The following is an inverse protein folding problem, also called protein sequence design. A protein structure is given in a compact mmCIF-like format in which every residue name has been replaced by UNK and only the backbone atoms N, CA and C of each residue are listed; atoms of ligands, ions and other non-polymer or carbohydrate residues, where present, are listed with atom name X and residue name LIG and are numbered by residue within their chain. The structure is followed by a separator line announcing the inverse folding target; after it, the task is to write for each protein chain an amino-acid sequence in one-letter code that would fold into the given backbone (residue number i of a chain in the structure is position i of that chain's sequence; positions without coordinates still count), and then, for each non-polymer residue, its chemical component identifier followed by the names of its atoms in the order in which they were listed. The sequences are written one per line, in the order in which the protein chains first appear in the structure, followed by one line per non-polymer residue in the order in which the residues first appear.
data_IF_031517097282
#
_entry.id   IF_031517097282
#
_cell.length_a   1.000
_cell.length_b   1.000
_cell.length_c   1.000
_cell.angle_alpha   90.00
_cell.angle_beta   90.00
_cell.angle_gamma   90.00
#
_symmetry.space_group_name_H-M   'P 1'
#
loop_
_entity.id
_entity.type
_entity.pdbx_description
1 polymer ?
#
# COMPACT_ATOMS: atom_id res chain seq x y z
N UNK A 1 -13.24 35.29 -14.02
CA UNK A 1 -13.55 34.42 -14.04
C UNK A 1 -13.38 34.15 -14.01
N UNK A 2 -13.99 33.41 -12.52
CA UNK A 2 -13.92 32.37 -12.27
C UNK A 2 -14.04 31.43 -13.37
N UNK A 3 -13.30 31.67 -14.26
CA UNK A 3 -12.99 30.90 -15.39
C UNK A 3 -11.97 30.53 -15.15
N UNK A 4 -11.29 29.05 -14.76
CA UNK A 4 -10.33 28.44 -15.46
C UNK A 4 -10.67 27.92 -16.61
N UNK A 5 -9.55 27.56 -16.72
CA UNK A 5 -9.12 26.62 -17.59
C UNK A 5 -8.62 25.64 -17.11
N UNK A 6 -9.56 24.60 -17.41
CA UNK A 6 -8.43 23.59 -16.66
C UNK A 6 -7.60 22.96 -17.45
N UNK A 7 -7.84 23.79 -17.77
CA UNK A 7 -7.83 23.87 -17.97
C UNK A 7 -7.59 23.81 -18.73
N UNK A 8 -8.09 23.83 -19.69
CA UNK A 8 -8.29 24.46 -20.40
C UNK A 8 -8.54 25.07 -20.87
N UNK A 9 -8.32 25.53 -21.81
CA UNK A 9 -9.40 26.63 -22.96
C UNK A 9 -10.75 26.14 -22.05
N UNK A 10 -11.14 25.05 -21.07
CA UNK A 10 -12.30 24.75 -21.10
C UNK A 10 -12.85 26.07 -20.23
N UNK A 11 -13.75 26.34 -19.92
CA UNK A 11 -14.57 27.29 -18.86
C UNK A 11 -15.77 26.32 -18.24
N UNK A 12 -14.88 26.17 -17.42
CA UNK A 12 -16.16 25.92 -15.90
C UNK A 12 -16.41 26.49 -15.34
N UNK A 13 -17.65 26.53 -14.83
CA UNK A 13 -18.48 27.17 -13.85
C UNK A 13 -17.24 26.99 -12.57
N UNK A 14 -17.65 28.60 -12.21
CA UNK A 14 -16.54 28.78 -10.85
C UNK A 14 -17.08 28.03 -9.85
N UNK A 15 -18.07 27.81 -9.55
CA UNK A 15 -19.07 26.38 -8.72
C UNK A 15 -18.30 25.10 -8.41
N UNK A 16 -18.18 24.50 -9.95
CA UNK A 16 -17.30 23.38 -10.17
C UNK A 16 -16.07 23.34 -10.07
N UNK A 17 -15.08 24.33 -10.24
CA UNK A 17 -14.05 24.37 -10.18
C UNK A 17 -13.69 24.50 -8.53
N UNK A 18 -14.48 25.21 -8.42
CA UNK A 18 -14.14 25.44 -6.47
C UNK A 18 -14.79 23.99 -5.86
N UNK A 19 -15.49 22.72 -6.39
CA UNK A 19 -15.26 21.61 -6.16
C UNK A 19 -14.09 21.23 -6.30
N UNK A 20 -13.55 21.21 -7.26
CA UNK A 20 -12.46 20.23 -7.39
C UNK A 20 -11.33 21.23 -6.37
N UNK A 21 -11.25 22.36 -6.01
CA UNK A 21 -10.53 23.05 -5.31
C UNK A 21 -10.42 22.79 -3.95
N UNK A 22 -11.77 22.85 -3.76
CA UNK A 22 -12.35 22.52 -2.27
C UNK A 22 -12.11 20.95 -1.81
N UNK A 23 -12.19 19.73 -3.26
CA UNK A 23 -11.94 18.76 -2.78
C UNK A 23 -10.89 18.34 -2.44
N UNK A 24 -10.26 18.11 -1.19
CA UNK A 24 -9.34 17.74 -0.74
C UNK A 24 -8.89 16.39 -1.15
N UNK A 25 -9.75 15.62 -1.01
CA UNK A 25 -9.52 14.36 -1.80
C UNK A 25 -8.89 14.05 -2.94
N UNK A 26 -8.12 14.76 -3.75
CA UNK A 26 -6.90 14.48 -4.67
C UNK A 26 -5.73 15.17 -3.69
N UNK A 27 -5.61 16.59 -2.95
CA UNK A 27 -5.11 16.58 -1.94
C UNK A 27 -4.16 15.87 -1.03
N UNK A 28 -5.50 15.40 -0.77
CA UNK A 28 -5.32 14.27 0.26
C UNK A 28 -4.57 13.02 0.54
N UNK A 29 -4.01 12.64 -0.62
CA UNK A 29 -3.49 11.76 -1.19
C UNK A 29 -2.41 11.47 -0.92
N UNK A 30 -1.58 10.42 0.00
CA UNK A 30 -0.52 10.02 0.98
C UNK A 30 -0.53 8.90 0.23
N UNK A 31 1.42 8.86 0.61
CA UNK A 31 1.85 7.39 0.38
C UNK A 31 2.78 7.42 1.62
N UNK A 32 3.00 5.70 2.16
CA UNK A 32 3.34 5.59 3.44
C UNK A 32 4.76 4.67 2.53
N UNK A 33 5.90 4.89 2.84
CA UNK A 33 7.20 3.59 2.39
C UNK A 33 7.66 3.41 4.00
N UNK A 34 7.77 2.02 4.11
CA UNK A 34 8.21 1.07 4.68
C UNK A 34 9.36 0.25 4.45
N UNK A 35 10.74 0.05 5.29
CA UNK A 35 11.88 -0.78 4.72
C UNK A 35 11.82 -1.30 5.48
N UNK A 36 11.99 -3.33 5.84
CA UNK A 36 11.94 -4.01 6.83
C UNK A 36 12.63 -5.01 6.37
N UNK A 37 13.72 -5.49 6.83
CA UNK A 37 14.45 -6.80 7.03
C UNK A 37 13.42 -8.28 6.92
N UNK A 38 14.32 -9.03 6.10
CA UNK A 38 12.58 -9.76 6.52
C UNK A 38 13.22 -10.79 8.19
N UNK A 39 11.86 -11.08 9.04
CA UNK A 39 12.63 -12.01 9.76
C UNK A 39 13.57 -13.06 9.47
N UNK A 40 14.27 -13.50 9.88
CA UNK A 40 15.59 -14.47 9.69
C UNK A 40 14.44 -15.58 10.50
N UNK A 41 14.30 -16.65 10.01
CA UNK A 41 13.46 -18.17 10.83
C UNK A 41 12.17 -17.63 10.90
N UNK A 42 11.22 -16.78 9.97
CA UNK A 42 9.99 -16.76 10.62
C UNK A 42 9.49 -16.31 8.86
N UNK A 43 8.33 -17.20 8.62
CA UNK A 43 7.94 -16.73 7.28
C UNK A 43 6.89 -15.42 7.18
N UNK A 44 7.05 -15.08 8.75
CA UNK A 44 6.34 -13.51 8.50
C UNK A 44 6.76 -12.83 9.24
N UNK A 45 7.05 -11.31 8.52
CA UNK A 45 7.95 -10.08 8.88
C UNK A 45 6.71 -9.17 9.10
N UNK A 46 6.87 -8.68 10.34
CA UNK A 46 5.90 -7.52 10.91
C UNK A 46 6.38 -5.97 10.11
N UNK A 47 5.59 -5.16 9.49
CA UNK A 47 5.76 -4.13 9.01
C UNK A 47 5.23 -2.87 9.71
N UNK A 48 6.09 -2.15 9.83
CA UNK A 48 4.73 -1.12 10.50
C UNK A 48 4.75 0.12 9.53
N UNK A 49 3.54 0.42 9.48
CA UNK A 49 3.15 1.57 8.74
C UNK A 49 1.94 2.28 9.39
N UNK A 50 2.56 3.39 9.04
CA UNK A 50 2.05 4.89 10.32
C UNK A 50 0.49 5.40 9.00
N UNK A 51 -0.01 4.72 9.09
CA UNK A 51 -1.57 5.01 8.69
C UNK A 51 -2.49 5.23 9.32
N UNK A 52 -2.96 6.68 9.48
CA UNK A 52 -3.85 7.08 10.29
C UNK A 52 -5.35 6.28 10.53
N UNK A 53 -6.57 6.24 11.73
CA UNK A 53 -7.60 5.57 11.09
C UNK A 53 -8.16 6.35 10.41
N UNK A 54 -9.11 5.94 9.74
CA UNK A 54 -10.12 6.77 8.55
C UNK A 54 -9.68 7.10 7.48
N UNK A 55 -8.85 6.29 7.14
CA UNK A 55 -7.24 6.12 6.01
C UNK A 55 -8.51 4.85 5.11
N UNK A 56 -8.92 5.66 3.68
CA UNK A 56 -9.42 4.56 3.09
C UNK A 56 -7.58 4.30 1.96
N UNK A 57 -7.12 3.24 1.82
CA UNK A 57 -6.36 2.28 1.04
C UNK A 57 -6.56 2.25 -0.62
N UNK A 58 -6.04 2.84 -1.19
CA UNK A 58 -5.90 2.97 -2.70
C UNK A 58 -5.09 1.84 -3.62
N UNK A 59 -3.88 1.78 -2.78
CA UNK A 59 -3.34 0.54 -3.65
C UNK A 59 -1.88 0.27 -3.17
N UNK A 60 -1.20 -0.62 -3.62
CA UNK A 60 0.23 -0.78 -2.90
C UNK A 60 1.37 -1.47 -3.95
N UNK A 61 2.31 -1.19 -3.49
CA UNK A 61 3.33 -2.00 -3.96
C UNK A 61 4.41 -2.35 -3.15
N UNK A 62 5.46 -3.61 -3.93
CA UNK A 62 5.89 -4.13 -3.07
C UNK A 62 7.09 -4.31 -3.73
N UNK A 63 8.50 -4.36 -3.31
CA UNK A 63 9.58 -4.34 -3.74
C UNK A 63 10.66 -5.06 -2.71
N UNK A 64 11.65 -5.61 -2.99
CA UNK A 64 13.04 -5.71 -2.53
C UNK A 64 13.92 -4.88 -2.53
N UNK A 65 14.34 -4.45 -1.72
CA UNK A 65 15.89 -3.91 -1.54
C UNK A 65 16.98 -4.78 -2.08
N UNK A 66 16.81 -5.96 -1.06
CA UNK A 66 17.71 -7.32 -0.82
C UNK A 66 16.71 -8.44 -0.99
N UNK A 67 17.31 -9.18 -2.04
CA UNK A 67 16.44 -10.39 -2.49
C UNK A 67 16.20 -11.40 -1.14
N UNK A 68 15.30 -12.06 -0.69
CA UNK A 68 14.83 -12.76 -0.10
C UNK A 68 15.98 -14.50 -0.39
N UNK A 69 16.47 -14.48 0.69
CA UNK A 69 17.12 -15.85 0.08
C UNK A 69 17.17 -16.77 1.55
N UNK A 70 17.64 -18.06 0.75
CA UNK A 70 17.40 -19.12 1.62
C UNK A 70 16.28 -19.75 1.55
N UNK A 71 15.00 -19.40 1.02
CA UNK A 71 13.56 -19.85 0.83
C UNK A 71 12.97 -20.82 -0.86
N UNK A 72 11.98 -21.77 -0.58
CA UNK A 72 11.90 -21.80 -2.08
C UNK A 72 10.55 -21.54 -1.92
N UNK A 73 9.55 -20.23 -1.12
CA UNK A 73 8.84 -19.62 -1.29
C UNK A 73 7.90 -19.69 -2.51
N UNK A 74 7.07 -19.85 -2.95
CA UNK A 74 6.04 -18.85 -4.17
C UNK A 74 5.25 -18.10 -4.24
N UNK A 75 5.16 -17.81 -3.29
CA UNK A 75 4.03 -16.82 -2.73
C UNK A 75 4.13 -15.79 -1.82
N UNK A 76 4.86 -14.39 -1.91
CA UNK A 76 4.79 -13.41 -0.81
C UNK A 76 3.01 -12.99 -0.51
N UNK A 77 2.47 -12.79 0.74
CA UNK A 77 1.01 -12.06 0.84
C UNK A 77 1.45 -11.07 1.48
N UNK A 78 0.87 -9.88 0.93
CA UNK A 78 0.75 -8.32 2.09
C UNK A 78 -0.56 -8.37 2.31
N UNK A 79 -0.70 -8.36 3.77
CA UNK A 79 -2.05 -8.21 4.32
C UNK A 79 -1.53 -7.07 5.79
N UNK A 80 -2.80 -5.91 5.24
CA UNK A 80 -2.55 -5.59 6.78
C UNK A 80 -3.33 -5.25 7.69
N UNK A 81 -2.66 -5.19 8.98
CA UNK A 81 -3.00 -5.58 10.16
C UNK A 81 -3.35 -4.18 11.24
N UNK A 82 -3.74 -4.86 12.27
CA UNK A 82 -4.26 -3.36 13.43
C UNK A 82 -5.54 -2.85 13.28
N UNK A 83 -6.40 -3.29 13.17
CA UNK A 83 -7.82 -2.67 13.42
C UNK A 83 -8.78 -2.84 12.03
N UNK A 84 -8.16 -3.28 10.70
CA UNK A 84 -8.89 -4.12 9.72
C UNK A 84 -7.79 -5.16 9.40
N UNK A 85 -8.14 -5.86 9.29
CA UNK A 85 -7.44 -6.91 8.26
C UNK A 85 -7.90 -7.20 7.25
N UNK A 86 -6.83 -7.13 5.67
CA UNK A 86 -7.24 -7.03 4.68
C UNK A 86 -5.80 -7.21 4.14
N UNK A 87 -6.21 -8.51 3.13
CA UNK A 87 -4.92 -8.82 2.06
C UNK A 87 -5.05 -7.58 1.19
N UNK A 88 -3.98 -6.84 0.53
CA UNK A 88 -3.66 -5.90 -0.34
C UNK A 88 -3.36 -6.88 -1.72
N UNK A 89 -2.40 -7.67 -1.39
CA UNK A 89 -2.10 -8.92 -3.01
C UNK A 89 -0.93 -9.36 -2.66
N UNK A 90 -0.66 -10.02 -3.53
CA UNK A 90 0.35 -11.23 -3.57
C UNK A 90 1.44 -10.77 -4.51
N UNK A 91 2.80 -11.86 -4.62
CA UNK A 91 3.47 -11.56 -5.32
C UNK A 91 4.20 -12.96 -5.38
N UNK A 92 4.87 -13.16 -6.32
CA UNK A 92 5.13 -14.50 -6.78
C UNK A 92 7.00 -14.33 -7.04
N UNK A 93 7.75 -13.07 -6.47
CA UNK A 93 9.07 -12.96 -7.31
C UNK A 93 9.66 -12.11 -5.78
N UNK A 94 11.09 -12.72 -5.72
CA UNK A 94 11.79 -12.32 -4.39
C UNK A 94 12.89 -12.20 -4.37
N UNK A 95 13.12 -11.52 -5.79
CA UNK A 95 14.50 -10.87 -5.99
C UNK A 95 14.46 -8.88 -6.37
N UNK A 96 15.75 -8.46 -5.92
CA UNK A 96 15.48 -7.30 -5.89
C UNK A 96 15.12 -6.54 -7.19
N UNK A 97 14.57 -5.31 -6.65
CA UNK A 97 13.95 -4.77 -7.26
C UNK A 97 12.12 -4.84 -7.20
N UNK A 98 11.45 -4.36 -8.05
CA UNK A 98 9.78 -4.07 -7.97
C UNK A 98 9.23 -5.64 -8.15
N UNK A 99 8.65 -6.13 -7.40
CA UNK A 99 8.07 -7.53 -7.74
C UNK A 99 6.36 -7.41 -7.78
N UNK A 100 6.02 -6.55 -7.26
CA UNK A 100 4.15 -6.47 -7.31
C UNK A 100 3.76 -4.87 -7.01
N UNK A 101 2.53 -4.98 -6.74
CA UNK A 101 1.89 -3.80 -6.58
C UNK A 101 0.23 -3.97 -7.29
N UNK A 102 -0.70 -3.10 -6.96
CA UNK A 102 -2.07 -2.78 -7.45
C UNK A 102 -2.68 -1.96 -7.05
N UNK A 103 -3.85 -1.75 -7.70
CA UNK A 103 -4.88 -0.82 -7.08
C UNK A 103 -5.83 -1.77 -5.99
N UNK A 104 -6.10 -1.09 -4.59
CA UNK A 104 -7.32 -1.67 -4.08
C UNK A 104 -8.21 -1.45 -4.40
N UNK A 105 -9.78 -3.11 -4.14
CA UNK A 105 -10.88 -2.41 -4.28
C UNK A 105 -11.64 -1.48 -3.24
N UNK A 106 -11.75 0.12 -3.92
CA UNK A 106 -12.05 0.73 -3.05
C UNK A 106 -13.34 1.07 -2.66
N UNK A 107 -14.35 -0.23 -3.05
CA UNK A 107 -15.69 -0.48 -2.41
C UNK A 107 -15.82 -1.55 -1.50
N UNK A 108 -14.72 -1.96 -0.62
CA UNK A 108 -14.33 -3.05 0.48
C UNK A 108 -14.05 -2.20 1.53
N UNK A 109 -14.87 -2.67 2.89
CA UNK A 109 -15.23 -1.97 3.77
C UNK A 109 -13.93 -2.14 4.45
N UNK A 110 -13.27 -3.50 3.95
CA UNK A 110 -11.79 -4.05 5.10
C UNK A 110 -10.51 -2.65 4.59
N UNK A 111 -11.00 -1.87 3.55
CA UNK A 111 -9.80 -0.90 2.90
C UNK A 111 -10.29 0.38 4.02
N UNK A 112 -10.49 0.32 4.59
CA UNK A 112 -11.14 1.89 5.45
C UNK A 112 -10.34 1.63 6.89
N UNK A 113 -9.20 1.74 7.55
CA UNK A 113 -8.78 1.81 8.61
C UNK A 113 -9.52 2.53 9.68
N UNK A 114 -9.54 1.37 10.96
CA UNK A 114 -10.26 2.05 12.16
C UNK A 114 -9.13 2.48 13.24
N UNK A 115 -7.81 1.98 13.16
CA UNK A 115 -6.81 2.55 13.82
C UNK A 115 -5.50 2.68 13.11
N UNK A 116 -4.00 2.86 13.89
CA UNK A 116 -3.10 3.34 12.68
C UNK A 116 -2.57 1.60 12.55
N UNK A 117 -2.72 1.08 10.72
CA UNK A 117 -2.70 0.21 10.86
C UNK A 117 -0.80 -0.46 10.81
N UNK A 118 -0.75 -1.75 10.55
CA UNK A 118 0.50 -2.28 10.48
C UNK A 118 0.84 -3.46 9.26
N UNK A 119 1.46 -3.99 8.40
CA UNK A 119 1.56 -4.66 7.87
C UNK A 119 2.18 -6.41 8.23
N UNK A 120 1.49 -7.37 7.78
CA UNK A 120 2.47 -8.56 7.75
C UNK A 120 2.81 -8.87 6.20
N UNK A 121 4.11 -9.54 6.02
CA UNK A 121 4.20 -9.82 4.56
C UNK A 121 5.45 -11.54 5.22
N UNK A 122 3.73 -12.08 4.31
CA UNK A 122 4.15 -13.10 4.86
C UNK A 122 4.57 -14.23 3.50
N UNK A 123 5.71 -15.03 3.38
CA UNK A 123 6.00 -16.13 3.12
C UNK A 123 5.22 -17.78 2.77
N UNK A 124 5.19 -17.97 1.77
CA UNK A 124 4.60 -19.33 1.52
C UNK A 124 4.69 -20.20 0.14
N UNK A 125 3.89 -21.39 0.44
CA UNK A 125 4.15 -22.05 -0.70
C UNK A 125 5.50 -22.56 -1.23
N UNK A 126 6.51 -22.79 -0.16
CA UNK A 126 7.45 -23.78 -0.71
C UNK A 126 7.33 -24.66 0.72
N UNK A 127 8.86 -25.45 0.52
CA UNK A 127 8.74 -26.35 2.04
C UNK A 127 9.78 -25.57 2.78
N UNK A 128 10.21 -24.49 2.67
CA UNK A 128 11.37 -23.35 3.23
C UNK A 128 10.72 -22.01 2.80
N UNK A 129 10.40 -21.75 3.95
CA UNK A 129 9.47 -20.22 4.44
C UNK A 129 10.14 -19.56 4.64
N UNK A 130 11.14 -19.65 5.32
CA UNK A 130 12.18 -18.82 6.24
C UNK A 130 12.95 -18.56 5.93
N UNK A 131 13.18 -17.21 5.62
CA UNK A 131 14.29 -16.41 4.82
C UNK A 131 15.97 -16.18 5.86
N UNK A 132 16.28 -16.52 4.93
CA UNK A 132 17.84 -16.14 6.10
C UNK A 132 18.74 -14.66 5.67
N UNK A 133 17.93 -14.34 4.82
CA UNK A 133 18.26 -12.49 4.25
C UNK A 133 17.42 -12.26 3.57
N UNK A 134 17.00 -10.89 3.57
CA UNK A 134 16.17 -10.10 2.67
C UNK A 134 15.67 -8.99 3.11
N UNK A 135 15.71 -7.84 2.02
CA UNK A 135 14.81 -6.51 2.74
C UNK A 135 13.68 -5.82 1.88
N UNK A 136 12.46 -6.46 3.11
CA UNK A 136 11.61 -5.71 1.60
C UNK A 136 11.13 -3.98 1.60
N UNK A 137 10.24 -4.11 0.56
CA UNK A 137 10.23 -2.27 0.48
C UNK A 137 8.63 -2.37 0.22
N UNK A 138 7.89 -1.98 1.79
CA UNK A 138 6.52 -1.80 0.84
C UNK A 138 6.16 -0.14 0.80
N UNK A 139 5.43 -0.36 -0.18
CA UNK A 139 4.70 1.45 -0.19
C UNK A 139 3.07 0.88 -0.49
N UNK A 140 2.24 1.76 0.72
CA UNK A 140 1.09 1.99 0.57
C UNK A 140 0.60 3.60 0.03
N UNK A 141 -0.59 3.40 -0.62
CA UNK A 141 -1.10 4.84 -1.22
C UNK A 141 -2.30 4.39 -0.55
N UNK A 142 -2.86 6.02 0.45
CA UNK A 142 -4.22 6.22 0.65
C UNK A 142 -5.01 7.53 0.99
N UNK A 143 -5.61 7.88 0.76
CA UNK A 143 -6.18 9.39 1.66
C UNK A 143 -7.28 9.01 2.88
N UNK A 144 -7.22 10.26 3.36
CA UNK A 144 -8.28 10.61 4.40
C UNK A 144 -9.52 10.85 4.22
N UNK A 145 -10.18 9.98 4.77
CA UNK A 145 -11.85 10.47 4.94
C UNK A 145 -11.91 11.04 5.74
N UNK A 146 -12.81 12.53 5.31
CA UNK A 146 -13.10 13.18 6.64
C UNK A 146 -14.66 13.24 6.82
#
# INVERSE_FOLDING_TARGET
MGQYKFRSGTTVAAGALKVYADDTFFLQRKIVKATTDLDTGDAETAITLAIPASARILGYGVAFDVAAAGIDSTTGTLTLTGGSTATLGTVSAFTAGRVGGGMTDLSAASMLTTATTQATFTLSGGSDNTPTAGTVVIVVAYDTVS
#
